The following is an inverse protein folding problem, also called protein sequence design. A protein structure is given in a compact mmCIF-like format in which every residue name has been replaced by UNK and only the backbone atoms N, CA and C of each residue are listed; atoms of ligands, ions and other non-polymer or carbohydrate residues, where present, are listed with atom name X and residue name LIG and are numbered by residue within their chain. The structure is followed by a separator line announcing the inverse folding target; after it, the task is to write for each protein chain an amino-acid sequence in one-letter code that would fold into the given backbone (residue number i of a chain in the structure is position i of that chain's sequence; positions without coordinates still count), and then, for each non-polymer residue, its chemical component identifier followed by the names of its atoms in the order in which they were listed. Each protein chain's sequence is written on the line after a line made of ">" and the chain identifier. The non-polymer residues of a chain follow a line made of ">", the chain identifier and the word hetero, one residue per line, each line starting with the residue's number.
data_IF_627543840156
#
_entry.id   IF_627543840156
#
_cell.length_a   1.000
_cell.length_b   1.000
_cell.length_c   1.000
_cell.angle_alpha   90.00
_cell.angle_beta   90.00
_cell.angle_gamma   90.00
#
_symmetry.space_group_name_H-M   'P 1'
#
loop_
_entity.id
_entity.type
_entity.pdbx_description
1 polymer ?
#
# COMPACT_ATOMS: atom_id res chain seq x y z
N UNK A 1 11.24 -17.67 15.95
CA UNK A 1 12.49 -17.14 15.62
C UNK A 1 11.81 -17.39 14.05
N UNK A 2 11.78 -15.59 14.00
CA UNK A 2 11.25 -15.57 12.58
C UNK A 2 12.26 -15.32 11.86
N UNK A 3 13.29 -16.23 10.52
CA UNK A 3 14.69 -15.85 10.46
C UNK A 3 14.62 -14.69 9.48
N UNK A 4 15.36 -14.04 9.43
CA UNK A 4 15.59 -12.23 8.33
C UNK A 4 15.76 -13.09 7.07
N UNK A 5 15.83 -13.94 6.96
CA UNK A 5 15.77 -14.49 5.07
C UNK A 5 14.39 -14.22 4.51
N UNK A 6 13.43 -14.35 5.19
CA UNK A 6 12.04 -14.37 5.09
C UNK A 6 11.48 -12.86 4.86
N UNK A 7 12.04 -11.78 5.05
CA UNK A 7 11.41 -10.50 4.92
C UNK A 7 11.30 -10.04 3.39
N UNK A 8 10.30 -10.73 2.68
CA UNK A 8 10.12 -10.28 1.20
C UNK A 8 9.32 -8.89 0.65
N UNK A 9 10.40 -8.16 0.36
CA UNK A 9 9.74 -6.62 -0.24
C UNK A 9 8.52 -6.82 -1.28
N UNK A 10 7.88 -6.45 -1.37
CA UNK A 10 6.33 -5.97 -2.42
C UNK A 10 6.67 -5.07 -3.07
N UNK A 11 6.80 -4.61 -4.53
CA UNK A 11 7.05 -3.52 -5.12
C UNK A 11 5.82 -3.65 -6.21
N UNK A 12 5.35 -2.42 -6.53
CA UNK A 12 4.62 -1.78 -7.42
C UNK A 12 4.59 -0.75 -7.98
N UNK A 13 4.59 -0.07 -9.58
CA UNK A 13 5.25 0.71 -10.49
C UNK A 13 3.60 1.36 -11.10
N UNK A 14 3.20 2.10 -10.58
CA UNK A 14 2.28 2.27 -11.35
C UNK A 14 2.18 4.16 -12.07
N UNK A 15 1.70 4.52 -13.00
CA UNK A 15 1.59 5.87 -13.60
C UNK A 15 0.93 6.86 -12.17
N UNK A 16 1.89 8.02 -12.52
CA UNK A 16 1.43 9.04 -11.73
C UNK A 16 0.50 9.93 -11.83
N UNK A 17 -1.39 9.08 -11.89
CA UNK A 17 -2.21 9.80 -12.22
C UNK A 17 -3.39 9.36 -11.41
N UNK A 18 -4.50 9.53 -10.86
CA UNK A 18 -5.54 9.75 -10.05
C UNK A 18 -6.30 8.57 -10.08
N UNK A 19 -6.60 8.15 -11.57
CA UNK A 19 -7.34 6.48 -11.81
C UNK A 19 -6.32 5.51 -11.21
N UNK A 20 -4.98 5.66 -11.08
CA UNK A 20 -4.36 4.37 -10.34
C UNK A 20 -4.35 4.35 -8.98
N UNK A 21 -4.69 5.08 -8.34
CA UNK A 21 -4.76 5.32 -6.89
C UNK A 21 -5.16 4.22 -5.68
N UNK A 22 -6.15 3.57 -6.70
CA UNK A 22 -7.36 2.81 -6.14
C UNK A 22 -6.51 1.20 -6.20
N UNK A 23 -5.45 1.26 -7.42
CA UNK A 23 -4.77 -0.06 -7.51
C UNK A 23 -3.95 -0.01 -6.62
N UNK A 24 -2.96 1.00 -6.10
CA UNK A 24 -2.52 0.91 -4.57
C UNK A 24 -2.87 1.05 -3.45
N UNK A 25 -3.86 1.09 -3.01
CA UNK A 25 -4.92 0.81 -2.09
C UNK A 25 -5.14 -0.55 -1.87
N UNK A 26 -5.87 -1.05 -3.28
CA UNK A 26 -6.12 -2.52 -3.21
C UNK A 26 -4.89 -3.78 -2.95
N UNK A 27 -3.47 -3.02 -3.74
CA UNK A 27 -2.31 -3.79 -3.61
C UNK A 27 -1.90 -4.06 -2.05
N UNK A 28 -1.98 -2.91 -1.84
CA UNK A 28 -1.84 -2.61 0.00
C UNK A 28 -2.42 -3.57 0.86
N UNK A 29 -3.75 -3.50 0.60
CA UNK A 29 -4.68 -4.19 1.30
C UNK A 29 -4.70 -5.64 1.23
N UNK A 30 -4.63 -6.32 0.27
CA UNK A 30 -4.23 -7.14 0.22
C UNK A 30 -3.10 -7.79 0.56
N UNK A 31 -1.63 -6.83 0.86
CA UNK A 31 -0.69 -7.82 1.38
C UNK A 31 -0.55 -7.21 3.33
N UNK A 32 -1.71 -6.44 2.94
CA UNK A 32 -2.09 -6.14 5.38
C UNK A 32 -2.90 -7.51 5.29
N UNK A 33 -3.64 -7.42 4.92
CA UNK A 33 -4.38 -8.91 4.75
C UNK A 33 -3.51 -10.15 5.49
N UNK A 34 -2.95 -10.25 4.12
CA UNK A 34 -1.86 -11.54 4.50
C UNK A 34 -1.15 -11.67 5.74
N UNK A 35 -0.64 -10.21 5.84
CA UNK A 35 0.35 -9.75 7.45
C UNK A 35 -1.10 -10.36 8.52
N UNK A 36 -2.03 -9.93 8.47
CA UNK A 36 -3.14 -10.57 9.46
C UNK A 36 -3.37 -9.42 10.27
N UNK A 37 -3.20 -8.24 9.77
CA UNK A 37 -4.19 -6.71 10.17
C UNK A 37 -5.49 -6.41 10.34
N UNK A 38 -6.07 -5.89 11.41
CA UNK A 38 -7.14 -5.95 11.55
C UNK A 38 -8.12 -4.98 10.35
N UNK A 39 -9.26 -4.83 10.16
CA UNK A 39 -10.18 -4.30 8.73
C UNK A 39 -9.61 -2.84 9.52
N UNK A 40 -9.50 -1.96 10.49
CA UNK A 40 -9.16 -1.07 11.08
C UNK A 40 -7.83 -0.51 10.48
N UNK A 41 -6.71 -1.31 11.02
CA UNK A 41 -5.24 -1.00 10.16
C UNK A 41 -5.16 -0.92 8.80
N UNK A 42 -6.18 -2.39 7.93
CA UNK A 42 -6.19 -2.11 6.93
C UNK A 42 -6.80 -0.77 6.13
N UNK A 43 -7.67 0.57 6.56
CA UNK A 43 -7.98 1.05 6.26
C UNK A 43 -7.29 2.30 6.71
N UNK A 44 -6.91 2.14 7.66
CA UNK A 44 -5.42 3.19 7.97
C UNK A 44 -4.61 3.53 6.96
N UNK A 45 -3.86 2.12 6.66
CA UNK A 45 -2.45 1.71 5.93
C UNK A 45 -3.77 2.18 4.22
N UNK A 46 -4.68 2.23 4.28
CA UNK A 46 -5.14 2.76 2.59
C UNK A 46 -5.14 4.32 2.20
N UNK A 47 -5.61 4.73 3.82
CA UNK A 47 -5.51 5.79 3.65
C UNK A 47 -4.18 6.63 3.21
N UNK A 48 -3.22 6.31 4.44
CA UNK A 48 -2.06 6.48 4.20
C UNK A 48 -1.28 6.80 3.21
N UNK A 49 -1.73 5.80 2.35
CA UNK A 49 -1.05 4.98 0.54
C UNK A 49 -1.35 6.21 0.23
N UNK A 50 -3.44 6.59 0.26
CA UNK A 50 -3.92 7.71 -0.39
C UNK A 50 -3.48 9.24 -0.43
N UNK A 51 -2.89 9.29 0.74
CA UNK A 51 -2.46 10.51 0.87
C UNK A 51 -1.22 10.76 0.18
N UNK A 52 -0.44 9.41 0.52
CA UNK A 52 1.45 9.86 -0.01
C UNK A 52 0.82 9.55 -1.92
N UNK A 53 0.26 8.82 -2.53
CA UNK A 53 -0.30 8.96 -3.99
C UNK A 53 -0.60 10.34 -4.04
N UNK A 54 -1.54 10.99 -3.74
CA UNK A 54 -2.32 12.16 -3.98
C UNK A 54 -0.97 13.49 -3.96
N UNK A 55 -0.67 13.46 -3.10
CA UNK A 55 0.96 14.33 -2.94
C UNK A 55 1.86 14.11 -4.28
N UNK A 56 1.88 12.37 -4.53
CA UNK A 56 3.29 12.54 -5.70
C UNK A 56 2.66 12.95 -6.91
N UNK A 57 1.05 12.86 -6.94
CA UNK A 57 0.56 13.18 -7.60
C UNK A 57 0.10 14.85 -8.36
N UNK A 58 0.26 15.35 -6.97
CA UNK A 58 -0.07 16.86 -6.80
C UNK A 58 1.40 17.55 -6.83
N UNK A 59 2.61 16.88 -6.69
CA UNK A 59 3.68 17.60 -6.36
C UNK A 59 4.81 16.84 -7.05
N UNK A 60 4.88 15.75 -7.92
CA UNK A 60 5.72 14.76 -8.47
C UNK A 60 5.98 15.18 -9.66
#
# INVERSE_FOLDING_TARGET
>A
MVNESTLGTVELRIPSKAEWVAVARLAVAAVANRLQFSIEEIEDVKLAVAEACTNCIQHG
#
